data_IF_299069706933
#
_entry.id   IF_299069706933
#
_cell.length_a   1.000
_cell.length_b   1.000
_cell.length_c   1.000
_cell.angle_alpha   90.00
_cell.angle_beta   90.00
_cell.angle_gamma   90.00
#
_symmetry.space_group_name_H-M   'P 1'
#
loop_
_entity.id
_entity.type
_entity.pdbx_description
1 polymer ?
#
# COMPACT_ATOMS: atom_id res chain seq x y z
N UNK A 1 30.54 -21.19 -2.70
CA UNK A 1 30.88 -19.81 -2.71
C UNK A 1 29.58 -18.84 -3.44
N UNK A 2 29.61 -19.17 -4.83
CA UNK A 2 28.12 -18.11 -5.43
C UNK A 2 27.08 -17.93 -4.97
N UNK A 3 26.38 -19.68 -4.65
CA UNK A 3 25.06 -19.62 -3.60
C UNK A 3 24.64 -18.92 -1.98
N UNK A 4 25.98 -19.23 -1.38
CA UNK A 4 25.86 -18.72 -0.09
C UNK A 4 26.09 -17.08 -0.24
N UNK A 5 27.30 -16.34 -0.97
CA UNK A 5 26.78 -14.79 -1.72
C UNK A 5 25.42 -14.35 -1.86
N UNK A 6 24.61 -15.13 -2.49
CA UNK A 6 23.10 -14.84 -3.11
C UNK A 6 22.36 -14.91 -1.82
N UNK A 7 22.44 -15.88 -0.74
CA UNK A 7 21.75 -15.93 0.28
C UNK A 7 22.13 -14.96 1.05
N UNK A 8 23.26 -14.66 1.49
CA UNK A 8 23.52 -13.37 2.45
C UNK A 8 22.98 -12.20 2.14
N UNK A 9 23.17 -12.09 0.82
CA UNK A 9 22.40 -10.63 0.15
C UNK A 9 21.66 -10.62 0.23
N UNK A 10 20.67 -11.67 -0.02
CA UNK A 10 19.02 -11.64 0.33
C UNK A 10 18.84 -11.38 2.08
N UNK A 11 19.32 -12.24 2.61
CA UNK A 11 19.28 -11.66 4.18
C UNK A 11 19.53 -10.33 4.77
N UNK A 12 20.53 -9.95 3.94
CA UNK A 12 20.97 -8.67 4.44
C UNK A 12 19.44 -7.67 3.94
N UNK A 13 19.40 -7.90 2.36
CA UNK A 13 18.00 -6.60 1.66
C UNK A 13 17.00 -7.10 2.59
N UNK A 14 16.02 -8.10 3.24
CA UNK A 14 15.15 -8.49 3.52
C UNK A 14 14.83 -7.85 5.24
N UNK A 15 16.08 -7.89 5.93
CA UNK A 15 16.60 -7.01 7.19
C UNK A 15 16.05 -5.67 6.88
N UNK A 16 17.00 -4.76 5.90
CA UNK A 16 16.77 -3.25 5.56
C UNK A 16 15.27 -2.95 5.48
N UNK A 17 14.92 -4.17 4.43
CA UNK A 17 13.40 -3.75 4.00
C UNK A 17 12.02 -3.88 5.40
N UNK A 18 12.66 -5.09 5.99
CA UNK A 18 11.69 -4.91 7.95
C UNK A 18 11.87 -3.66 8.47
N UNK A 19 13.33 -2.98 8.26
CA UNK A 19 13.83 -2.16 9.21
C UNK A 19 12.82 -0.86 8.75
N UNK A 20 12.78 -0.35 7.40
CA UNK A 20 12.51 0.50 6.41
C UNK A 20 10.81 0.30 6.72
N UNK A 21 10.19 -0.60 6.80
CA UNK A 21 8.89 -1.26 6.89
C UNK A 21 8.24 -0.40 8.80
N UNK A 22 9.20 -0.71 9.78
CA UNK A 22 9.20 -0.16 11.18
C UNK A 22 9.05 1.10 10.82
N UNK A 23 9.92 2.23 10.24
CA UNK A 23 10.03 3.30 10.16
C UNK A 23 8.60 3.91 9.33
N UNK A 24 8.37 3.32 8.28
CA UNK A 24 7.47 3.81 7.42
C UNK A 24 5.65 3.59 7.92
N UNK A 25 5.47 2.24 8.98
CA UNK A 25 4.60 2.29 9.88
C UNK A 25 4.54 3.37 10.63
N UNK A 26 4.97 3.57 11.78
CA UNK A 26 5.16 5.24 12.47
C UNK A 26 4.89 6.28 11.97
N UNK A 27 4.61 6.46 10.51
CA UNK A 27 4.79 7.96 9.95
C UNK A 27 3.64 7.54 9.13
N UNK A 28 2.88 6.28 8.69
CA UNK A 28 1.52 6.10 8.06
C UNK A 28 1.10 5.99 9.40
N UNK A 29 0.80 5.78 10.04
CA UNK A 29 -0.05 5.99 11.21
C UNK A 29 -0.30 7.20 11.61
N UNK A 30 0.49 8.31 12.10
CA UNK A 30 0.52 9.76 12.11
C UNK A 30 -0.24 10.17 10.84
N UNK A 31 0.18 9.66 9.45
CA UNK A 31 -0.84 10.20 8.34
C UNK A 31 -2.18 9.64 8.26
N UNK A 32 -2.69 8.52 8.63
CA UNK A 32 -3.76 8.20 9.01
C UNK A 32 -4.77 9.36 10.16
N UNK A 33 -3.90 9.23 11.34
CA UNK A 33 -4.29 10.19 11.96
C UNK A 33 -4.74 11.41 11.87
N UNK A 34 -3.90 12.22 11.14
CA UNK A 34 -4.13 13.67 10.40
C UNK A 34 -5.58 13.89 9.66
N UNK A 35 -5.43 12.38 8.54
CA UNK A 35 -6.54 12.33 7.84
C UNK A 35 -7.80 11.96 8.73
N UNK A 36 -7.73 11.65 9.62
CA UNK A 36 -8.75 11.31 10.49
C UNK A 36 -9.35 13.09 11.17
N UNK A 37 -8.40 13.81 11.45
CA UNK A 37 -8.57 14.83 11.83
C UNK A 37 -9.34 16.05 11.20
N UNK A 38 -8.54 16.01 9.96
CA UNK A 38 -9.04 16.42 9.16
C UNK A 38 -10.26 16.37 7.77
N UNK A 39 -10.75 15.45 7.75
CA UNK A 39 -11.34 14.22 6.86
C UNK A 39 -13.26 14.90 8.03
N UNK A 40 -12.72 15.22 9.06
CA UNK A 40 -13.88 14.64 10.08
C UNK A 40 -14.08 16.14 10.59
N UNK A 41 -13.21 17.17 9.91
CA UNK A 41 -13.45 19.02 11.06
C UNK A 41 -13.22 18.43 12.30
N UNK A 42 -12.23 17.80 12.53
CA UNK A 42 -12.33 17.68 14.15
C UNK A 42 -13.25 17.22 15.07
N UNK A 43 -14.01 16.68 14.63
CA UNK A 43 -14.95 15.68 15.36
C UNK A 43 -14.43 14.77 16.07
N UNK A 44 -13.71 14.37 15.22
CA UNK A 44 -12.71 12.90 15.56
C UNK A 44 -11.30 13.77 16.31
N UNK A 45 -10.61 13.38 17.67
CA UNK A 45 -9.19 13.30 18.05
C UNK A 45 -8.86 12.53 18.59
N UNK A 46 -7.78 12.40 18.68
CA UNK A 46 -6.95 11.84 19.54
C UNK A 46 -6.02 11.75 21.03
N UNK A 47 -6.61 11.15 21.99
CA UNK A 47 -5.92 11.10 23.25
C UNK A 47 -4.17 10.25 22.92
N UNK A 48 -3.47 11.45 23.51
CA UNK A 48 -2.46 10.39 24.17
C UNK A 48 -1.61 10.42 25.19
N UNK A 49 -2.33 8.64 25.44
CA UNK A 49 -1.46 8.28 26.95
C UNK A 49 -0.43 7.98 27.22
N UNK A 50 0.55 8.64 26.39
CA UNK A 50 2.28 8.82 26.87
C UNK A 50 2.84 8.18 25.62
N UNK A 51 4.17 7.96 25.60
CA UNK A 51 5.42 7.37 24.80
C UNK A 51 4.60 5.32 25.01
N UNK A 52 4.14 5.70 23.90
CA UNK A 52 3.70 3.88 24.14
C UNK A 52 4.45 3.42 22.58
N UNK A 53 4.98 2.26 23.02
CA UNK A 53 5.90 1.23 22.37
C UNK A 53 4.98 0.34 21.65
N UNK A 54 4.64 1.01 19.99
CA UNK A 54 3.74 0.21 18.96
C UNK A 54 4.89 -0.58 19.01
N UNK A 55 4.33 -1.87 19.01
CA UNK A 55 4.85 -2.70 17.86
C UNK A 55 4.09 -3.30 16.56
N UNK A 56 5.06 -3.04 15.53
CA UNK A 56 4.54 -3.07 14.35
C UNK A 56 4.00 -4.32 13.96
N UNK A 57 3.11 -4.44 13.45
CA UNK A 57 2.20 -5.75 12.87
C UNK A 57 2.31 -6.60 12.17
N UNK A 58 2.52 -8.12 12.61
CA UNK A 58 3.12 -8.73 11.37
C UNK A 58 2.35 -8.86 10.24
N UNK A 59 0.94 -8.32 10.25
CA UNK A 59 0.31 -8.05 8.98
C UNK A 59 0.75 -6.87 8.30
N UNK A 60 1.37 -6.30 8.77
CA UNK A 60 1.40 -4.63 8.10
C UNK A 60 2.94 -4.93 7.27
N UNK A 61 3.96 -5.76 8.28
CA UNK A 61 5.10 -6.23 7.52
C UNK A 61 5.04 -6.83 6.50
N UNK A 62 4.20 -8.09 6.77
CA UNK A 62 3.96 -9.07 5.52
C UNK A 62 3.43 -8.51 4.12
N UNK A 63 2.41 -7.66 4.72
CA UNK A 63 1.58 -6.89 3.38
C UNK A 63 2.52 -5.89 3.08
N UNK A 64 3.50 -5.32 3.71
CA UNK A 64 4.50 -4.16 3.03
C UNK A 64 5.67 -5.42 2.03
N UNK A 65 6.22 -6.49 2.36
CA UNK A 65 7.21 -7.20 2.27
C UNK A 65 6.61 -7.69 0.59
N UNK A 66 5.55 -8.13 0.86
CA UNK A 66 4.44 -8.61 -0.54
C UNK A 66 4.24 -7.92 -1.91
N UNK A 67 3.75 -6.48 -1.20
CA UNK A 67 3.63 -5.83 -1.79
C UNK A 67 4.97 -4.88 -2.90
N UNK A 68 6.45 -4.94 -1.95
CA UNK A 68 7.14 -4.77 -2.53
C UNK A 68 7.58 -5.58 -3.53
N UNK A 69 7.84 -7.02 -3.26
CA UNK A 69 8.30 -8.17 -4.27
C UNK A 69 7.51 -8.04 -5.16
N UNK A 70 6.05 -8.07 -5.08
CA UNK A 70 5.21 -8.15 -6.39
C UNK A 70 5.43 -6.79 -7.64
N UNK A 71 5.46 -5.52 -6.94
CA UNK A 71 5.38 -4.54 -7.30
C UNK A 71 7.12 -4.93 -8.44
N UNK A 72 7.87 -5.04 -7.71
CA UNK A 72 9.31 -5.04 -8.27
C UNK A 72 9.46 -6.62 -9.18
N UNK A 73 8.56 -7.15 -9.25
CA UNK A 73 8.52 -7.95 -10.25
C UNK A 73 7.89 -8.27 -11.23
N UNK A 74 7.39 -7.37 -11.24
CA UNK A 74 5.88 -6.57 -12.39
C UNK A 74 6.94 -5.57 -13.08
N UNK A 75 7.31 -4.38 -12.30
CA UNK A 75 8.68 -3.53 -13.20
C UNK A 75 9.08 -4.33 -13.44
N UNK A 76 9.96 -5.05 -13.31
CA UNK A 76 11.41 -5.63 -13.51
C UNK A 76 10.89 -5.74 -15.23
N UNK A 77 10.18 -6.50 -15.70
CA UNK A 77 9.73 -6.59 -17.05
C UNK A 77 8.98 -5.61 -18.24
N UNK A 78 9.41 -3.91 -17.40
CA UNK A 78 8.70 -3.23 -18.29
C UNK A 78 9.40 -2.20 -18.53
N UNK A 79 9.58 -1.47 -19.82
CA UNK A 79 10.44 -0.41 -20.01
C UNK A 79 10.43 0.63 -19.36
N UNK A 80 11.55 1.29 -19.15
CA UNK A 80 11.96 2.47 -18.06
C UNK A 80 10.70 3.65 -18.14
N UNK A 81 10.40 4.30 -19.26
CA UNK A 81 9.34 4.88 -19.23
C UNK A 81 7.95 4.11 -18.62
N UNK A 82 7.40 3.33 -18.53
CA UNK A 82 6.54 2.56 -18.28
C UNK A 82 6.68 1.82 -16.98
N UNK A 83 7.57 1.87 -16.77
CA UNK A 83 8.26 1.75 -15.12
C UNK A 83 7.72 2.67 -14.51
N UNK A 84 8.41 4.16 -14.98
CA UNK A 84 8.41 5.21 -13.85
C UNK A 84 7.12 5.98 -13.98
N UNK A 85 5.96 5.74 -15.20
CA UNK A 85 4.57 6.02 -15.02
C UNK A 85 3.92 4.89 -14.04
N UNK A 86 4.02 3.81 -14.05
CA UNK A 86 3.17 2.90 -13.12
C UNK A 86 4.04 3.29 -11.61
N UNK A 87 5.26 3.57 -11.60
CA UNK A 87 5.50 3.80 -10.22
C UNK A 87 4.66 5.28 -10.07
N UNK A 88 4.46 6.08 -10.66
CA UNK A 88 3.86 7.65 -10.26
C UNK A 88 2.40 6.92 -9.66
N UNK A 89 1.69 6.23 -10.58
CA UNK A 89 0.55 5.57 -10.80
C UNK A 89 0.34 4.77 -9.56
N UNK A 90 0.72 3.66 -9.21
CA UNK A 90 0.77 3.17 -7.84
C UNK A 90 1.09 4.24 -6.41
N UNK A 91 1.85 4.82 -6.75
CA UNK A 91 2.09 5.84 -5.12
C UNK A 91 0.65 6.55 -5.12
N UNK A 92 0.28 7.52 -6.50
CA UNK A 92 -1.07 8.24 -6.24
C UNK A 92 -2.38 6.88 -6.28
N UNK A 93 -2.41 5.83 -6.48
CA UNK A 93 -3.18 5.22 -6.45
C UNK A 93 -3.68 4.52 -4.36
N UNK A 94 -2.40 4.19 -4.26
CA UNK A 94 -1.99 4.01 -2.86
C UNK A 94 -2.30 5.15 -1.73
N UNK A 95 -2.13 6.19 -2.05
CA UNK A 95 -2.60 7.49 -1.43
C UNK A 95 -3.78 8.10 -1.72
N UNK A 96 -4.56 8.10 -3.08
CA UNK A 96 -6.20 7.95 -3.26
C UNK A 96 -6.80 7.12 -2.29
N UNK A 97 -6.81 5.58 -2.43
CA UNK A 97 -7.30 4.64 -2.09
C UNK A 97 -7.40 5.08 -0.13
N UNK A 98 -5.80 5.30 0.53
CA UNK A 98 -5.73 5.55 1.86
C UNK A 98 -6.54 6.61 2.21
N UNK A 99 -6.63 7.46 1.29
CA UNK A 99 -7.64 8.75 2.04
C UNK A 99 -9.12 8.32 2.30
N UNK A 100 -9.47 7.75 1.17
CA UNK A 100 -11.27 7.18 1.02
C UNK A 100 -11.53 6.12 1.38
N UNK A 101 -10.34 5.12 2.30
CA UNK A 101 -10.47 4.00 3.29
C UNK A 101 -10.89 5.04 4.53
N UNK A 102 -10.34 5.74 5.20
CA UNK A 102 -9.88 6.78 5.80
C UNK A 102 -11.39 7.73 6.04
N UNK A 103 -12.34 8.28 5.03
CA UNK A 103 -12.98 9.31 5.14
C UNK A 103 -14.75 7.96 5.39
N UNK A 104 -14.02 6.85 4.85
CA UNK A 104 -15.31 5.94 4.77
C UNK A 104 -15.64 5.27 6.48
N UNK A 105 -14.35 5.27 6.81
CA UNK A 105 -14.52 4.37 8.20
C UNK A 105 -14.21 5.71 9.17
N UNK A 106 -13.63 7.31 9.51
CA UNK A 106 -14.15 7.86 10.08
C UNK A 106 -15.13 8.42 10.36
N UNK A 107 -16.27 8.38 9.46
CA UNK A 107 -17.56 8.81 9.14
C UNK A 107 -18.79 7.46 9.54
N UNK A 108 -17.74 6.61 9.41
CA UNK A 108 -18.55 5.26 10.02
C UNK A 108 -18.77 5.35 11.39
N UNK A 109 -17.65 5.79 11.63
CA UNK A 109 -17.26 5.54 13.46
C UNK A 109 -17.87 6.91 14.06
N UNK A 110 -18.24 8.05 13.42
CA UNK A 110 -18.88 8.88 13.84
C UNK A 110 -20.81 8.81 13.90
N UNK A 111 -21.00 7.80 12.62
CA UNK A 111 -22.45 7.54 13.12
C UNK A 111 -22.71 6.51 13.99
N UNK A 112 -21.96 5.78 14.16
CA UNK A 112 -22.17 4.12 15.45
C UNK A 112 -22.00 5.57 16.45
N UNK A 113 -21.41 6.55 16.87
CA UNK A 113 -21.33 7.04 17.96
C UNK A 113 -23.31 7.89 18.48
N UNK A 114 -23.63 7.12 18.32
CA UNK A 114 -25.58 7.65 18.98
C UNK A 114 -25.56 8.75 20.09
N UNK A 115 -24.28 8.29 21.11
CA UNK A 115 -24.19 9.15 22.11
C UNK A 115 -22.65 10.14 22.24
N UNK A 116 -22.49 10.37 21.20
CA UNK A 116 -20.93 11.52 20.90
C UNK A 116 -21.43 12.96 22.11
N UNK A 117 -21.37 13.43 22.66
CA UNK A 117 -21.22 14.77 23.23
C UNK A 117 -20.76 15.82 22.22
N UNK A 118 -21.83 16.59 21.61
CA UNK A 118 -22.13 17.46 20.43
C UNK A 118 -21.41 16.86 18.95
N UNK A 119 -21.40 15.80 18.96
CA UNK A 119 -21.33 15.09 17.49
C UNK A 119 -18.98 14.72 17.94
N UNK A 120 -18.75 15.44 18.60
CA UNK A 120 -16.75 14.63 19.13
C UNK A 120 -16.82 13.42 19.52
N UNK A 121 -15.84 13.00 18.98
CA UNK A 121 -15.29 11.24 19.25
C UNK A 121 -14.12 11.28 19.78
N UNK A 122 -13.58 11.18 20.95
CA UNK A 122 -11.88 11.23 21.36
C UNK A 122 -11.91 9.30 21.07
N UNK A 123 -10.73 9.26 20.34
CA UNK A 123 -10.32 7.91 20.14
C UNK A 123 -9.12 7.54 20.75
N UNK A 124 -8.57 6.46 21.29
CA UNK A 124 -7.21 5.64 21.43
C UNK A 124 -6.63 6.01 19.69
N UNK A 125 -4.92 5.97 19.69
CA UNK A 125 -4.55 5.25 18.75
C UNK A 125 -4.75 4.28 18.14
N UNK A 126 -5.10 3.32 19.38
CA UNK A 126 -5.25 1.73 18.64
C UNK A 126 -6.63 1.22 17.99
N UNK A 127 -7.71 2.13 18.49
CA UNK A 127 -8.82 1.81 18.24
C UNK A 127 -8.66 1.78 16.60
N UNK A 128 -8.17 2.35 15.63
CA UNK A 128 -8.21 2.76 14.16
C UNK A 128 -7.55 1.07 14.19
N UNK A 129 -7.91 0.69 12.70
CA UNK A 129 -7.50 -0.48 12.32
C UNK A 129 -6.82 -0.24 10.73
N UNK A 130 -5.38 0.05 11.46
CA UNK A 130 -4.39 0.70 10.29
C UNK A 130 -4.20 -0.23 9.55
N UNK A 131 -3.64 -1.65 9.91
CA UNK A 131 -3.71 -2.88 8.76
C UNK A 131 -3.79 -2.75 7.75
N UNK A 132 -5.55 -3.20 8.38
CA UNK A 132 -6.80 -2.89 7.13
C UNK A 132 -6.76 -1.94 6.55
N UNK A 133 -6.86 -0.57 6.64
CA UNK A 133 -6.32 0.59 5.74
C UNK A 133 -5.52 0.44 4.76
N UNK A 134 -4.50 -0.23 5.44
CA UNK A 134 -3.23 -0.31 4.40
C UNK A 134 -3.09 -1.34 3.78
N UNK A 135 -3.59 -2.50 3.65
CA UNK A 135 -3.42 -3.72 3.45
C UNK A 135 -4.52 -3.76 2.17
N UNK A 136 -5.66 -2.96 2.34
CA UNK A 136 -6.40 -2.50 1.28
C UNK A 136 -6.17 -1.52 0.00
N UNK A 137 -5.41 -0.78 1.01
CA UNK A 137 -4.95 0.48 0.07
C UNK A 137 -3.60 0.07 -1.04
N UNK A 138 -3.19 -0.57 -0.60
CA UNK A 138 -1.56 -1.77 -1.22
C UNK A 138 -2.50 -2.40 -2.53
N UNK A 139 -3.64 -3.00 -2.19
CA UNK A 139 -4.12 -3.61 -3.55
C UNK A 139 -4.38 -2.79 -4.54
N UNK A 140 -4.48 -1.75 -3.86
CA UNK A 140 -5.55 -0.57 -5.61
C UNK A 140 -3.94 -0.43 -5.68
N UNK A 141 -2.64 -0.01 -4.74
CA UNK A 141 -1.36 0.06 -5.74
C UNK A 141 -0.98 -0.32 -6.42
N UNK A 142 -0.98 -1.59 -6.23
CA UNK A 142 -0.35 -2.57 -7.29
C UNK A 142 -1.20 -2.30 -9.11
N UNK A 143 -2.38 -2.47 -8.99
CA UNK A 143 -3.23 -1.98 -10.07
C UNK A 143 -2.81 -1.59 -11.32
N UNK A 144 -1.97 -0.46 -11.37
CA UNK A 144 -1.32 0.52 -12.46
C UNK A 144 -0.30 -0.91 -13.30
N UNK A 145 0.41 -1.38 -12.29
CA UNK A 145 1.41 -2.44 -12.76
C UNK A 145 0.85 -3.98 -13.15
N UNK A 146 -0.28 -4.18 -12.93
CA UNK A 146 -1.20 -5.33 -13.14
C UNK A 146 -1.61 -5.27 -14.46
N UNK A 147 -2.68 -4.09 -14.45
CA UNK A 147 -3.28 -3.25 -16.04
C UNK A 147 -2.35 -3.69 -17.06
N UNK A 148 -0.89 -2.63 -16.96
CA UNK A 148 0.42 -2.94 -17.69
C UNK A 148 0.49 -4.17 -18.38
N UNK A 149 1.02 -4.81 -17.31
CA UNK A 149 1.46 -6.19 -18.00
C UNK A 149 0.47 -7.10 -18.50
N UNK A 150 -0.86 -7.10 -17.95
CA UNK A 150 -1.90 -7.87 -19.16
C UNK A 150 -2.10 -7.53 -20.49
N UNK A 151 -1.96 -5.84 -20.47
CA UNK A 151 -1.90 -5.02 -21.92
C UNK A 151 -1.01 -5.69 -22.39
N UNK A 152 0.11 -5.79 -22.27
CA UNK A 152 1.75 -6.33 -22.90
C UNK A 152 1.46 -7.47 -23.30
N UNK A 153 0.95 -8.19 -22.50
CA UNK A 153 1.44 -9.85 -22.72
C UNK A 153 0.15 -10.36 -24.15
N UNK A 154 -0.90 -9.44 -23.99
CA UNK A 154 -2.05 -9.16 -24.61
C UNK A 154 -1.59 -9.05 -26.20
N UNK A 155 -0.79 -7.96 -26.11
CA UNK A 155 0.08 -7.30 -27.47
C UNK A 155 0.57 -8.04 -28.15
N UNK A 156 1.74 -8.52 -27.47
CA UNK A 156 2.54 -10.20 -27.66
C UNK A 156 1.98 -10.90 -28.72
N UNK A 157 1.17 -11.74 -27.73
CA UNK A 157 0.07 -12.87 -28.51
C UNK A 157 -0.54 -11.96 -29.56
N UNK A 158 -0.91 -10.83 -29.84
CA UNK A 158 -1.20 -10.72 -31.37
C UNK A 158 -0.25 -10.61 -32.55
N UNK A 159 1.00 -9.87 -32.18
CA UNK A 159 1.70 -9.86 -32.95
C UNK A 159 2.47 -11.23 -33.43
N UNK A 160 2.46 -12.16 -32.60
CA UNK A 160 3.16 -13.56 -33.01
C UNK A 160 1.64 -14.19 -33.91
N UNK A 161 0.83 -13.80 -33.31
CA UNK A 161 -0.55 -14.69 -34.08
C UNK A 161 -0.44 -13.88 -35.75
N UNK A 162 -0.29 -12.62 -36.27
CA UNK A 162 -0.29 -11.83 -37.41
C UNK A 162 1.01 -12.09 -38.08
N UNK A 163 2.17 -12.72 -37.37
CA UNK A 163 3.75 -13.30 -38.28
C UNK A 163 3.65 -14.55 -38.69
N UNK A 164 2.78 -15.58 -38.09
CA UNK A 164 2.08 -16.51 -38.16
C UNK A 164 1.38 -16.76 -39.40
N UNK A 165 0.80 -15.76 -39.40
CA UNK A 165 -0.62 -15.57 -40.61
C UNK A 165 0.42 -15.59 -41.84
N UNK A 166 1.43 -14.22 -41.81
CA UNK A 166 2.04 -14.15 -43.09
C UNK A 166 3.10 -15.10 -43.59
N UNK A 167 3.52 -15.93 -43.34
CA UNK A 167 4.78 -16.89 -43.74
C UNK A 167 3.72 -17.97 -44.14
N UNK A 168 2.28 -18.03 -44.30
CA UNK A 168 1.34 -19.59 -44.38
C UNK A 168 0.85 -19.28 -45.86
N UNK A 169 0.93 -17.78 -46.48
CA UNK A 169 0.22 -17.22 -47.47
C UNK A 169 1.48 -16.83 -48.79
#
# INVERSE_FOLDING_TARGET
MRIFFKVLIGIIVAYFLTLFAFVYEENYRQFIQNLYELLTENKISFENHGKYLHFVSGEFISAFLIFLVSIFVLLKRQSKKQRFRNMILGISFLIISTIIFCFIDSNGKLIECTACNDGKRVLDFNDLNYDLIFISSVIFGILPAIVTEIRNRNRKKTATTTDLGNRLN
#
